data_IF_189381837442
#
_entry.id   IF_189381837442
#
_cell.length_a   1.000
_cell.length_b   1.000
_cell.length_c   1.000
_cell.angle_alpha   90.00
_cell.angle_beta   90.00
_cell.angle_gamma   90.00
#
_symmetry.space_group_name_H-M   'P 1'
#
loop_
_entity.id
_entity.type
_entity.pdbx_description
1 polymer ?
#
# COMPACT_ATOMS: atom_id res chain seq x y z
N UNK A 1 -3.28 -7.09 -21.69
CA UNK A 1 -3.66 -5.77 -20.27
C UNK A 1 -2.24 -5.16 -20.69
N UNK A 2 -1.66 -3.86 -20.91
CA UNK A 2 -0.73 -3.24 -21.07
C UNK A 2 0.07 -3.28 -19.94
N UNK A 3 1.51 -3.87 -20.17
CA UNK A 3 2.50 -4.41 -19.29
C UNK A 3 2.21 -2.84 -18.00
N UNK A 4 2.26 -1.75 -18.59
CA UNK A 4 2.14 -0.26 -17.75
C UNK A 4 0.65 -0.63 -16.59
N UNK A 5 -0.14 -1.37 -16.97
CA UNK A 5 -1.60 -1.27 -16.58
C UNK A 5 -1.50 -2.52 -15.70
N UNK A 6 -0.57 -3.35 -15.85
CA UNK A 6 -0.79 -4.65 -14.79
C UNK A 6 0.12 -4.65 -13.58
N UNK A 7 1.42 -3.55 -13.87
CA UNK A 7 2.14 -3.07 -13.22
C UNK A 7 1.78 -2.07 -12.36
N UNK A 8 0.42 -1.37 -12.45
CA UNK A 8 -0.21 -0.67 -12.08
C UNK A 8 -1.01 -1.32 -10.73
N UNK A 9 -1.92 -2.14 -11.61
CA UNK A 9 -2.79 -3.19 -10.54
C UNK A 9 -1.99 -4.27 -9.68
N UNK A 10 -0.43 -4.15 -9.64
CA UNK A 10 0.21 -5.03 -8.89
C UNK A 10 0.57 -4.04 -7.63
N UNK A 11 0.93 -2.78 -7.87
CA UNK A 11 1.44 -1.94 -6.74
C UNK A 11 -0.21 -1.19 -6.38
N UNK A 12 -1.32 -1.58 -6.87
CA UNK A 12 -2.14 -1.27 -6.01
C UNK A 12 -3.12 -2.21 -4.87
N UNK A 13 -2.74 -3.31 -5.79
CA UNK A 13 -2.97 -4.29 -4.51
C UNK A 13 -2.05 -4.41 -3.51
N UNK A 14 -0.66 -3.93 -3.62
CA UNK A 14 0.69 -4.25 -2.89
C UNK A 14 0.12 -3.37 -2.07
N UNK A 15 -0.39 -2.21 -2.25
CA UNK A 15 -0.18 -0.57 -1.09
C UNK A 15 -1.77 -1.42 -0.48
N UNK A 16 -2.88 -1.74 -0.76
CA UNK A 16 -3.53 -2.44 0.29
C UNK A 16 -3.45 -3.73 1.09
N UNK A 17 -2.48 -4.64 0.68
CA UNK A 17 -1.81 -5.23 1.25
C UNK A 17 -0.75 -4.51 3.12
N UNK A 18 -0.35 -3.38 2.30
CA UNK A 18 0.50 -2.75 3.17
C UNK A 18 -0.46 -2.03 4.15
N UNK A 19 -1.30 -1.13 3.40
CA UNK A 19 -2.48 -0.30 4.33
C UNK A 19 -3.24 -1.81 5.69
N UNK A 20 -3.74 -2.68 5.14
CA UNK A 20 -4.11 -3.51 5.77
C UNK A 20 -3.47 -4.01 7.13
N UNK A 21 -1.73 -4.20 7.02
CA UNK A 21 -0.98 -4.68 8.12
C UNK A 21 -1.07 -3.43 9.44
N UNK A 22 -0.77 -2.36 8.50
CA UNK A 22 -0.30 -0.79 9.35
C UNK A 22 -1.64 -0.78 10.03
N UNK A 23 -3.10 -0.67 9.31
CA UNK A 23 -4.20 -0.67 10.54
C UNK A 23 -4.32 -1.86 11.46
N UNK A 24 -3.60 -2.92 11.22
CA UNK A 24 -3.87 -4.25 12.20
C UNK A 24 -2.85 -3.65 13.16
N UNK A 25 -1.55 -2.88 12.84
CA UNK A 25 -0.60 -2.72 13.75
C UNK A 25 -0.76 -1.45 14.42
N UNK A 26 -1.95 -0.66 14.32
CA UNK A 26 -1.95 0.58 14.75
C UNK A 26 -3.35 0.04 16.02
N UNK A 27 -4.00 -0.98 15.81
CA UNK A 27 -5.05 -1.34 16.69
C UNK A 27 -4.39 -2.40 17.31
N UNK A 28 -3.62 -2.74 17.66
CA UNK A 28 -3.06 -3.60 18.04
C UNK A 28 -2.23 -3.11 19.27
N UNK A 29 -2.03 -2.04 19.47
CA UNK A 29 -1.38 -0.99 20.34
C UNK A 29 -0.06 -1.61 20.71
N UNK A 30 0.75 -1.47 19.44
CA UNK A 30 2.22 -2.38 20.04
C UNK A 30 2.41 -4.12 20.17
N UNK A 31 1.87 -4.59 19.60
CA UNK A 31 2.04 -6.05 19.96
C UNK A 31 2.74 -6.59 19.09
N UNK A 32 2.99 -7.87 18.77
CA UNK A 32 4.02 -8.14 17.94
C UNK A 32 3.20 -8.95 16.88
N UNK A 33 3.38 -7.98 15.60
CA UNK A 33 2.50 -8.35 14.67
C UNK A 33 3.89 -9.15 13.57
N UNK A 34 3.51 -10.70 13.08
CA UNK A 34 4.71 -11.09 12.43
C UNK A 34 5.90 -11.65 12.87
N UNK A 35 6.08 -11.05 14.13
CA UNK A 35 7.96 -11.42 14.68
C UNK A 35 8.14 -9.96 15.06
N UNK A 36 7.69 -8.54 14.72
CA UNK A 36 8.11 -7.32 14.51
C UNK A 36 6.74 -6.48 15.42
N UNK A 37 7.59 -6.19 16.50
CA UNK A 37 7.42 -5.36 17.64
C UNK A 37 7.32 -3.60 17.01
N UNK A 38 6.21 -2.91 16.27
CA UNK A 38 5.66 -2.44 15.69
C UNK A 38 4.77 -0.97 16.65
N UNK A 39 5.35 -0.49 17.44
CA UNK A 39 4.73 1.10 18.27
C UNK A 39 4.22 1.50 17.34
N UNK A 40 3.08 2.54 17.57
CA UNK A 40 2.20 3.28 16.55
C UNK A 40 2.98 4.32 15.55
N UNK A 41 3.61 4.70 15.86
CA UNK A 41 4.74 5.67 15.41
C UNK A 41 5.40 4.96 13.83
N UNK A 42 5.69 3.59 13.79
CA UNK A 42 6.33 2.72 12.96
C UNK A 42 5.35 2.35 12.08
N UNK A 43 3.91 1.32 12.80
CA UNK A 43 2.62 1.73 11.73
C UNK A 43 2.03 3.04 11.46
N UNK A 44 2.54 3.71 11.98
CA UNK A 44 2.07 5.55 11.21
C UNK A 44 2.88 5.62 10.01
N UNK A 45 3.69 5.34 9.95
CA UNK A 45 5.04 5.40 8.76
C UNK A 45 4.56 4.12 7.79
N UNK A 46 4.17 2.81 7.77
CA UNK A 46 4.28 1.85 7.27
C UNK A 46 2.63 2.32 6.62
N UNK A 47 1.29 2.91 7.55
CA UNK A 47 -0.03 3.56 6.61
C UNK A 47 0.39 4.51 5.63
N UNK A 48 1.49 5.68 5.62
CA UNK A 48 1.78 6.29 4.90
C UNK A 48 2.15 6.22 3.43
N UNK A 49 3.21 5.54 3.94
CA UNK A 49 4.15 4.47 2.78
C UNK A 49 2.95 3.43 1.57
N UNK A 50 1.64 3.72 2.38
CA UNK A 50 1.29 2.18 1.95
C UNK A 50 0.13 3.01 1.03
N UNK A 51 -0.36 4.20 1.70
CA UNK A 51 -0.98 5.19 1.14
C UNK A 51 -0.46 5.54 -0.64
N UNK A 52 0.87 6.43 -0.58
CA UNK A 52 1.75 6.34 -1.71
C UNK A 52 1.27 5.30 -2.36
N UNK A 53 1.61 4.00 -2.23
CA UNK A 53 1.90 2.99 -3.28
C UNK A 53 0.42 2.94 -3.63
N UNK A 54 -0.66 3.13 -2.92
CA UNK A 54 -1.84 2.83 -3.40
C UNK A 54 -2.23 4.21 -4.64
N UNK A 55 -1.85 5.17 -4.23
CA UNK A 55 -2.15 6.51 -4.65
C UNK A 55 -1.47 6.17 -5.98
N UNK A 56 -0.14 5.79 -5.95
CA UNK A 56 1.06 6.03 -7.47
C UNK A 56 -0.28 4.82 -8.22
N UNK A 57 -0.17 3.56 -7.92
CA UNK A 57 -0.62 2.49 -8.33
C UNK A 57 -2.03 2.68 -9.32
N UNK A 58 -3.08 3.77 -8.39
CA UNK A 58 -4.00 4.02 -9.20
C UNK A 58 -3.73 5.37 -10.60
N UNK A 59 -2.93 6.06 -9.81
CA UNK A 59 -2.65 6.64 -10.91
C UNK A 59 -2.10 6.33 -12.59
N UNK A 60 -0.71 5.51 -12.13
CA UNK A 60 -0.44 4.61 -13.52
C UNK A 60 -1.81 3.77 -13.90
N UNK A 61 -2.60 3.58 -13.78
CA UNK A 61 -3.82 2.92 -14.34
C UNK A 61 -4.65 3.97 -15.13
N UNK A 62 -4.58 4.90 -14.53
CA UNK A 62 -5.17 6.00 -14.89
C UNK A 62 -4.60 6.60 -16.18
N UNK A 63 -3.22 6.47 -16.00
CA UNK A 63 -2.15 6.92 -17.42
C UNK A 63 -2.02 6.14 -18.08
N UNK A 64 -2.59 4.92 -18.43
CA UNK A 64 -1.99 3.85 -19.38
C UNK A 64 -3.12 4.20 -20.67
N UNK A 65 -4.17 5.32 -20.40
CA UNK A 65 -4.85 5.40 -21.70
C UNK A 65 -4.52 5.98 -22.54
N UNK A 66 -3.90 5.25 -23.32
CA UNK A 66 -3.46 5.83 -24.78
C UNK A 66 -4.18 6.46 -25.78
N UNK A 67 -3.72 7.79 -25.71
CA UNK A 67 -4.60 8.65 -26.57
C UNK A 67 -4.99 7.58 -28.16
N UNK A 68 -5.99 6.95 -28.37
CA UNK A 68 -6.09 6.63 -29.59
C UNK A 68 -6.35 7.66 -30.80
#
# INVERSE_FOLDING_TARGET
MDLKQVFGTILTVLGIIILIVAVIGIISNGTTIMGLTMGVWQATIVSVLGLIFFLTGISLIKNTSSPR
#
